data_IF_324668319120
#
_entry.id   IF_324668319120
#
_cell.length_a   1.000
_cell.length_b   1.000
_cell.length_c   1.000
_cell.angle_alpha   90.00
_cell.angle_beta   90.00
_cell.angle_gamma   90.00
#
_symmetry.space_group_name_H-M   'P 1'
#
loop_
_entity.id
_entity.type
_entity.pdbx_description
1 polymer ?
#
# COMPACT_ATOMS: atom_id res chain seq x y z
N UNK A 1 1.68 11.48 -35.09
CA UNK A 1 2.67 11.47 -34.08
C UNK A 1 1.92 11.47 -32.75
N UNK A 2 1.71 10.94 -32.19
CA UNK A 2 0.52 10.93 -31.26
C UNK A 2 0.96 11.95 -30.38
N UNK A 3 -0.67 12.85 -29.59
CA UNK A 3 -0.47 13.78 -28.33
C UNK A 3 0.26 13.07 -27.50
N UNK A 4 0.80 12.00 -27.39
CA UNK A 4 1.26 11.18 -25.91
C UNK A 4 2.48 11.17 -26.06
N UNK A 5 2.95 11.39 -27.57
CA UNK A 5 4.69 11.80 -27.96
C UNK A 5 5.08 13.36 -27.44
N UNK A 6 4.50 14.32 -27.73
CA UNK A 6 4.48 15.43 -27.85
C UNK A 6 4.17 15.88 -25.91
N UNK A 7 3.99 14.84 -25.61
CA UNK A 7 3.73 14.99 -23.98
C UNK A 7 4.64 14.98 -23.69
N UNK A 8 5.07 13.19 -23.71
CA UNK A 8 7.01 12.80 -23.21
C UNK A 8 7.75 13.77 -23.95
N UNK A 9 8.22 14.19 -25.01
CA UNK A 9 9.32 15.35 -25.20
C UNK A 9 9.07 16.37 -24.25
N UNK A 10 7.80 16.67 -23.75
CA UNK A 10 7.64 17.90 -23.08
C UNK A 10 7.40 18.00 -21.30
N UNK A 11 7.87 16.34 -21.05
CA UNK A 11 8.24 16.09 -19.76
C UNK A 11 9.36 15.96 -19.59
N UNK A 12 10.52 16.72 -20.21
CA UNK A 12 12.01 16.61 -20.28
C UNK A 12 12.58 17.21 -18.72
N UNK A 13 13.13 16.34 -18.24
CA UNK A 13 14.28 16.46 -17.22
C UNK A 13 14.59 18.09 -16.49
N UNK A 14 13.28 17.87 -16.18
CA UNK A 14 13.06 19.25 -15.12
C UNK A 14 13.35 19.09 -13.53
N UNK A 15 14.50 18.97 -13.01
CA UNK A 15 14.15 18.79 -11.40
C UNK A 15 13.03 19.58 -10.88
N UNK A 16 11.70 18.83 -9.97
CA UNK A 16 10.56 18.65 -9.57
C UNK A 16 11.19 19.90 -8.37
N UNK A 17 10.55 21.22 -8.08
CA UNK A 17 11.56 22.13 -7.30
C UNK A 17 10.38 21.81 -5.46
N UNK A 18 9.71 20.78 -5.75
CA UNK A 18 9.14 20.42 -4.30
C UNK A 18 8.05 19.54 -4.88
N UNK A 19 7.65 18.37 -3.59
CA UNK A 19 6.96 17.41 -3.91
C UNK A 19 5.37 17.95 -3.72
N UNK A 20 4.61 17.61 -4.67
CA UNK A 20 3.53 18.24 -4.74
C UNK A 20 2.58 17.71 -3.39
N UNK A 21 1.72 18.38 -2.70
CA UNK A 21 0.47 18.18 -1.70
C UNK A 21 -0.53 18.25 -2.07
N UNK A 22 -1.28 17.06 -2.62
CA UNK A 22 -3.01 16.96 -2.73
C UNK A 22 -3.71 16.99 -1.75
N UNK A 23 -4.90 17.57 -1.44
CA UNK A 23 -5.66 18.02 -0.12
C UNK A 23 -7.12 17.09 -0.91
N UNK A 24 -7.19 15.87 0.33
CA UNK A 24 -8.87 14.99 -0.65
C UNK A 24 -9.53 15.53 0.57
N UNK A 25 -9.64 16.76 0.57
CA UNK A 25 -11.10 17.34 1.59
C UNK A 25 -12.21 17.35 0.47
N UNK A 26 -12.18 17.49 -0.69
CA UNK A 26 -13.21 17.92 -1.98
C UNK A 26 -13.29 16.01 -2.52
N UNK A 27 -12.60 15.31 -2.16
CA UNK A 27 -12.28 13.76 -2.95
C UNK A 27 -13.46 12.96 -3.30
N UNK A 28 -14.53 13.02 -2.01
CA UNK A 28 -15.90 12.39 -2.19
C UNK A 28 -16.86 13.65 -2.21
N UNK A 29 -16.74 14.81 -2.61
CA UNK A 29 -17.74 15.81 -2.46
C UNK A 29 -18.83 15.50 -3.75
N UNK A 30 -20.12 15.59 -3.25
CA UNK A 30 -21.36 15.50 -4.07
C UNK A 30 -20.81 16.09 -5.43
N UNK A 31 -20.13 17.32 -5.49
CA UNK A 31 -20.10 18.19 -6.86
C UNK A 31 -18.76 17.70 -7.53
N UNK A 32 -19.22 16.94 -9.06
CA UNK A 32 -18.39 16.27 -9.79
C UNK A 32 -16.95 17.69 -10.13
N UNK A 33 -17.09 18.81 -10.18
CA UNK A 33 -16.37 19.67 -10.47
C UNK A 33 -15.34 19.48 -9.51
N UNK A 34 -15.42 19.57 -8.04
CA UNK A 34 -14.71 19.53 -7.06
C UNK A 34 -13.83 18.58 -6.91
N UNK A 35 -14.48 17.21 -7.33
CA UNK A 35 -13.75 15.71 -7.37
C UNK A 35 -12.61 15.97 -8.41
N UNK A 36 -12.99 16.81 -9.86
CA UNK A 36 -12.65 16.99 -11.07
C UNK A 36 -10.85 17.77 -10.97
N UNK A 37 -11.42 18.69 -9.82
CA UNK A 37 -10.04 19.46 -9.84
C UNK A 37 -9.16 18.74 -8.80
N UNK A 38 -9.89 18.19 -7.77
CA UNK A 38 -8.48 17.13 -7.10
C UNK A 38 -7.93 16.50 -8.15
N UNK A 39 -8.80 15.54 -9.21
CA UNK A 39 -8.12 14.52 -10.10
C UNK A 39 -7.03 15.40 -10.90
N UNK A 40 -7.24 16.52 -11.41
CA UNK A 40 -6.16 17.40 -12.50
C UNK A 40 -5.25 17.50 -11.53
N UNK A 41 -5.24 18.12 -9.95
CA UNK A 41 -3.90 18.32 -9.00
C UNK A 41 -3.19 16.46 -9.30
N UNK A 42 -3.75 15.94 -9.26
CA UNK A 42 -3.22 14.02 -9.15
C UNK A 42 -2.38 13.90 -10.25
N UNK A 43 -3.59 14.57 -11.78
CA UNK A 43 -3.12 14.37 -12.95
C UNK A 43 -1.45 15.07 -13.15
N UNK A 44 -1.35 16.55 -13.08
CA UNK A 44 0.00 17.18 -12.78
C UNK A 44 0.49 16.62 -11.91
N UNK A 45 0.75 16.04 -10.96
CA UNK A 45 1.77 15.45 -9.55
C UNK A 45 2.15 14.32 -10.97
N UNK A 46 1.47 13.35 -11.37
CA UNK A 46 2.27 12.48 -11.71
C UNK A 46 2.94 12.90 -13.14
N UNK A 47 2.47 13.45 -13.98
CA UNK A 47 2.88 13.78 -14.88
C UNK A 47 4.15 14.35 -14.65
N UNK A 48 4.05 15.21 -13.51
CA UNK A 48 5.31 16.44 -13.81
C UNK A 48 6.70 15.86 -12.71
N UNK A 49 5.86 14.90 -11.84
CA UNK A 49 7.04 14.68 -9.96
C UNK A 49 7.00 12.91 -10.47
N UNK A 50 6.09 12.57 -10.94
CA UNK A 50 5.67 10.84 -10.82
C UNK A 50 5.50 10.30 -9.19
N UNK A 51 5.29 11.51 -8.28
CA UNK A 51 4.54 10.80 -6.92
C UNK A 51 4.25 12.45 -6.39
N UNK A 52 3.12 12.34 -5.42
CA UNK A 52 3.36 13.25 -4.45
C UNK A 52 2.56 12.58 -2.97
N UNK A 53 2.47 13.40 -1.87
CA UNK A 53 1.81 13.29 -0.84
C UNK A 53 0.26 14.06 -1.01
N UNK A 54 -0.32 12.98 0.05
CA UNK A 54 -1.90 13.69 0.58
C UNK A 54 -2.08 14.01 2.03
N UNK A 55 -2.99 15.44 2.03
CA UNK A 55 -3.68 15.33 3.16
C UNK A 55 -4.70 15.60 3.28
N UNK A 56 -5.57 15.14 4.30
CA UNK A 56 -7.40 15.46 4.67
C UNK A 56 -7.00 13.93 4.19
N UNK A 57 -6.91 12.85 4.25
CA UNK A 57 -6.82 10.99 3.67
C UNK A 57 -7.91 10.49 4.41
N UNK A 58 -8.48 11.10 5.86
CA UNK A 58 -9.17 10.10 6.76
C UNK A 58 -8.73 9.19 7.54
N UNK A 59 -7.92 8.71 7.10
CA UNK A 59 -6.76 8.00 7.93
C UNK A 59 -6.45 8.34 9.19
N UNK A 60 -6.85 7.57 10.20
CA UNK A 60 -6.54 8.21 11.80
C UNK A 60 -5.45 8.35 12.08
N UNK A 61 -5.03 9.49 13.01
CA UNK A 61 -3.31 9.42 13.26
C UNK A 61 -3.51 8.85 14.44
N UNK A 62 -4.52 8.02 15.37
CA UNK A 62 -4.64 6.95 16.34
C UNK A 62 -4.03 5.51 15.69
N UNK A 63 -4.36 5.01 14.20
CA UNK A 63 -4.21 4.12 14.06
C UNK A 63 -2.63 4.31 13.78
N UNK A 64 -1.88 5.24 12.62
CA UNK A 64 -0.97 5.53 11.99
C UNK A 64 -0.07 5.31 13.34
N UNK A 65 -0.44 5.88 14.50
CA UNK A 65 0.79 5.92 15.86
C UNK A 65 0.91 4.88 16.34
N UNK A 66 -0.32 3.58 16.48
CA UNK A 66 -0.24 2.39 17.08
C UNK A 66 0.28 1.63 15.78
N UNK A 67 0.17 1.63 14.86
CA UNK A 67 0.91 0.71 13.66
C UNK A 67 2.52 1.13 13.73
N UNK A 68 2.81 2.01 14.36
CA UNK A 68 4.21 2.69 14.31
C UNK A 68 4.93 1.96 15.74
N UNK A 69 4.35 2.43 17.10
CA UNK A 69 4.70 1.97 18.03
C UNK A 69 5.07 0.48 18.01
N UNK A 70 3.66 -0.48 17.42
CA UNK A 70 3.73 -1.77 17.87
C UNK A 70 4.98 -2.46 16.87
N UNK A 71 5.07 -1.50 15.41
CA UNK A 71 6.20 -2.15 14.70
C UNK A 71 7.88 -1.70 15.29
N UNK A 72 7.73 -0.85 15.85
CA UNK A 72 8.78 -0.56 16.98
C UNK A 72 9.51 -1.80 17.73
N UNK A 73 8.28 -2.08 18.28
CA UNK A 73 8.21 -3.09 19.67
C UNK A 73 8.48 -4.37 18.77
N UNK A 74 7.90 -4.68 17.94
CA UNK A 74 8.39 -6.01 17.21
C UNK A 74 9.98 -5.72 16.53
N UNK A 75 10.31 -4.78 16.04
CA UNK A 75 11.66 -4.72 15.89
C UNK A 75 12.87 -4.44 16.85
N UNK A 76 12.67 -4.07 17.48
CA UNK A 76 13.34 -3.95 19.21
C UNK A 76 13.17 -5.45 19.64
N UNK A 77 12.55 -6.36 19.47
CA UNK A 77 12.28 -8.05 19.63
C UNK A 77 13.21 -9.24 20.07
N UNK A 78 13.66 -9.71 20.72
CA UNK A 78 14.85 -10.48 20.43
C UNK A 78 14.54 -11.37 18.79
N UNK A 79 15.90 -11.80 18.17
CA UNK A 79 15.95 -12.24 16.95
C UNK A 79 15.49 -13.35 16.77
N UNK A 80 15.12 -13.75 18.13
CA UNK A 80 14.62 -15.81 17.86
C UNK A 80 13.43 -15.34 17.79
N UNK A 81 12.94 -14.59 18.01
CA UNK A 81 11.05 -13.94 18.06
C UNK A 81 11.31 -13.46 16.38
N UNK A 82 11.41 -12.55 15.79
CA UNK A 82 11.85 -12.28 14.47
C UNK A 82 11.98 -13.43 13.40
N UNK A 83 12.70 -14.26 14.25
CA UNK A 83 13.15 -15.18 12.84
C UNK A 83 12.20 -16.65 13.38
N UNK A 84 11.15 -16.58 13.90
CA UNK A 84 10.08 -17.53 14.28
C UNK A 84 9.47 -17.48 13.18
N UNK A 85 8.73 -16.12 12.72
CA UNK A 85 8.18 -15.90 11.12
C UNK A 85 9.12 -15.41 10.10
N UNK A 86 10.04 -15.56 10.06
CA UNK A 86 11.05 -15.56 8.76
C UNK A 86 10.08 -16.01 7.38
N UNK A 87 10.42 -14.87 6.53
CA UNK A 87 9.63 -14.77 4.97
C UNK A 87 10.10 -15.80 4.67
N UNK A 88 11.33 -16.78 4.73
CA UNK A 88 11.05 -17.94 3.85
C UNK A 88 10.28 -19.56 4.22
N UNK A 89 9.43 -19.26 5.25
CA UNK A 89 8.58 -20.02 6.01
C UNK A 89 7.31 -19.62 5.40
N UNK A 90 6.72 -19.05 4.32
CA UNK A 90 6.21 -18.32 3.81
C UNK A 90 5.91 -18.95 1.97
N UNK A 91 5.20 -19.49 1.32
CA UNK A 91 4.70 -19.58 0.04
C UNK A 91 4.63 -18.15 -0.49
N UNK A 92 4.06 -17.55 -0.06
CA UNK A 92 3.96 -15.81 -0.62
C UNK A 92 4.92 -14.66 -0.24
N UNK A 93 5.50 -14.75 0.41
CA UNK A 93 6.61 -14.16 0.91
C UNK A 93 6.40 -12.96 2.31
N UNK A 94 5.70 -13.57 2.63
CA UNK A 94 5.10 -12.86 4.06
C UNK A 94 5.29 -13.31 5.45
N UNK A 95 5.86 -12.57 6.31
CA UNK A 95 6.51 -12.49 7.82
C UNK A 95 7.98 -11.72 7.38
N UNK A 96 8.51 -12.02 8.22
CA UNK A 96 9.70 -11.05 8.92
C UNK A 96 11.22 -11.49 7.84
N UNK A 97 11.60 -10.10 7.14
CA UNK A 97 12.68 -10.34 6.26
C UNK A 97 14.04 -9.48 6.88
N UNK A 98 14.91 -10.23 7.21
CA UNK A 98 15.89 -9.68 7.99
C UNK A 98 17.03 -8.85 7.24
N UNK A 99 18.21 -8.48 7.85
CA UNK A 99 18.90 -7.50 6.90
C UNK A 99 19.95 -8.40 5.76
N UNK A 100 20.09 -7.46 4.55
CA UNK A 100 21.31 -8.08 3.61
C UNK A 100 20.04 -9.41 3.16
N UNK A 101 18.68 -8.97 3.40
CA UNK A 101 17.85 -10.06 2.20
C UNK A 101 17.26 -9.88 0.87
N UNK A 102 16.83 -8.56 0.85
CA UNK A 102 16.39 -7.79 -0.36
C UNK A 102 17.46 -7.18 -0.76
N UNK A 103 17.39 -6.82 -2.28
CA UNK A 103 18.69 -5.83 -2.89
C UNK A 103 17.82 -5.13 -3.75
N UNK A 104 17.30 -4.36 -3.63
CA UNK A 104 16.06 -3.33 -4.33
C UNK A 104 17.09 -2.66 -5.58
N UNK A 105 18.03 -2.26 -5.30
CA UNK A 105 19.43 -2.19 -6.45
C UNK A 105 20.24 -3.06 -6.91
N UNK A 106 19.96 -4.25 -7.70
CA UNK A 106 20.72 -5.08 -8.55
C UNK A 106 22.07 -4.40 -9.37
N UNK A 107 21.74 -3.09 -9.77
CA UNK A 107 23.30 -2.47 -10.16
C UNK A 107 24.39 -2.22 -9.30
N UNK A 108 23.81 -2.13 -8.04
CA UNK A 108 24.86 -2.00 -7.21
C UNK A 108 25.42 -2.94 -6.36
N UNK A 109 26.44 -3.26 -6.87
CA UNK A 109 27.16 -4.59 -5.84
C UNK A 109 27.19 -4.86 -4.38
N UNK A 110 26.54 -4.28 -3.89
CA UNK A 110 25.88 -4.53 -2.41
C UNK A 110 25.89 -5.66 -1.76
N UNK A 111 25.97 -6.26 -0.57
CA UNK A 111 25.80 -7.67 0.24
C UNK A 111 24.19 -7.78 0.60
N UNK A 112 23.46 -6.78 -0.27
CA UNK A 112 21.87 -6.30 0.30
C UNK A 112 21.25 -5.38 1.21
N UNK A 113 20.22 -4.82 1.38
CA UNK A 113 19.72 -3.87 1.64
C UNK A 113 19.90 -3.94 3.41
N UNK A 114 20.13 -2.64 3.84
CA UNK A 114 20.30 -2.50 5.24
C UNK A 114 18.93 -1.86 5.72
N UNK A 115 17.92 -2.95 5.47
CA UNK A 115 16.96 -2.34 6.10
C UNK A 115 16.28 -4.05 6.57
N UNK A 116 15.39 -4.31 7.72
CA UNK A 116 14.64 -5.30 8.13
C UNK A 116 13.05 -5.26 8.01
N UNK A 117 12.02 -5.79 7.85
CA UNK A 117 10.56 -5.92 7.69
C UNK A 117 10.11 -6.50 7.67
N UNK A 118 8.58 -6.46 7.60
CA UNK A 118 7.63 -7.44 8.27
C UNK A 118 6.65 -7.17 6.64
N UNK A 119 6.87 -8.09 5.93
CA UNK A 119 5.89 -8.35 4.85
C UNK A 119 4.23 -8.79 5.14
N UNK A 120 3.81 -8.28 4.80
CA UNK A 120 2.00 -8.74 4.65
C UNK A 120 1.61 -8.81 3.91
N UNK A 121 0.27 -9.73 3.73
CA UNK A 121 -0.88 -9.15 2.58
C UNK A 121 -2.32 -9.24 3.02
N UNK A 122 -3.24 -8.88 2.32
CA UNK A 122 -4.51 -9.27 2.88
C UNK A 122 -4.99 -10.23 3.76
N UNK A 123 -5.00 -10.24 4.76
CA UNK A 123 -5.31 -11.29 5.64
C UNK A 123 -6.83 -11.66 5.86
N UNK A 124 -6.85 -13.30 6.05
CA UNK A 124 -8.52 -13.93 5.73
C UNK A 124 -9.52 -12.98 7.02
N UNK A 125 -8.50 -12.68 8.10
CA UNK A 125 -9.87 -12.22 8.88
C UNK A 125 -10.21 -10.77 8.62
N UNK A 126 -9.79 -10.13 7.57
CA UNK A 126 -10.30 -8.97 6.80
C UNK A 126 -10.90 -9.03 5.68
N UNK A 127 -10.77 -10.35 5.04
CA UNK A 127 -11.38 -10.92 4.15
C UNK A 127 -11.28 -12.36 3.72
N UNK A 128 -12.25 -13.15 4.45
CA UNK A 128 -12.38 -14.68 4.19
C UNK A 128 -12.25 -15.34 2.82
N UNK A 129 -12.92 -14.59 2.12
CA UNK A 129 -12.65 -14.99 0.10
C UNK A 129 -11.85 -14.42 -0.33
N UNK A 130 -10.41 -14.26 0.70
CA UNK A 130 -8.87 -13.74 -0.36
C UNK A 130 -8.30 -14.97 -0.35
N UNK A 131 -8.85 -16.20 0.39
CA UNK A 131 -8.12 -17.48 0.42
C UNK A 131 -8.77 -18.43 -0.71
N UNK A 132 -10.05 -18.45 -1.05
CA UNK A 132 -10.61 -19.08 -1.91
C UNK A 132 -10.56 -18.97 -3.25
N UNK A 133 -9.08 -18.02 -3.87
CA UNK A 133 -8.94 -18.01 -5.07
C UNK A 133 -8.57 -19.19 -5.93
N UNK A 134 -8.81 -19.44 -7.21
CA UNK A 134 -8.61 -20.59 -7.38
C UNK A 134 -8.02 -19.60 -8.73
N UNK A 135 -6.51 -19.69 -8.46
CA UNK A 135 -5.15 -18.98 -9.00
C UNK A 135 -4.65 -19.99 -10.40
N UNK A 136 -4.40 -19.39 -11.03
CA UNK A 136 -3.75 -20.05 -12.64
C UNK A 136 -2.11 -20.51 -12.07
N UNK A 137 -2.14 -21.38 -13.10
CA UNK A 137 -0.37 -22.42 -12.20
C UNK A 137 0.19 -20.66 -12.84
N UNK A 138 1.41 -20.86 -11.78
CA UNK A 138 2.11 -19.52 -11.57
C UNK A 138 1.76 -18.15 -11.44
N UNK A 139 0.23 -17.91 -11.15
CA UNK A 139 0.09 -16.53 -9.96
C UNK A 139 -0.01 -17.24 -9.10
N UNK A 140 0.90 -16.01 -7.94
CA UNK A 140 0.41 -15.89 -6.29
C UNK A 140 -0.62 -15.94 -5.41
N UNK A 141 -0.71 -17.16 -4.87
CA UNK A 141 -1.59 -17.21 -3.83
C UNK A 141 -1.97 -16.31 -3.12
N UNK A 142 -2.77 -15.85 -2.76
CA UNK A 142 -2.76 -15.58 -1.08
C UNK A 142 -2.78 -16.61 -0.32
N UNK A 143 -1.69 -16.23 0.40
CA UNK A 143 -1.22 -17.01 1.69
C UNK A 143 -1.68 -16.52 3.10
N UNK A 144 -1.59 -16.78 4.21
CA UNK A 144 -1.48 -16.68 5.44
C UNK A 144 -0.54 -15.84 5.86
N UNK A 145 -0.99 -14.53 6.32
CA UNK A 145 0.19 -13.70 6.82
C UNK A 145 1.02 -14.58 8.31
N UNK A 146 2.37 -14.62 8.47
CA UNK A 146 3.35 -14.84 9.14
C UNK A 146 3.21 -14.18 10.40
N UNK A 147 2.40 -14.83 11.58
CA UNK A 147 2.10 -13.67 12.43
C UNK A 147 3.09 -14.57 13.53
N UNK A 148 3.92 -13.70 14.48
CA UNK A 148 4.47 -14.64 15.93
C UNK A 148 3.46 -15.67 16.39
N UNK A 149 3.25 -16.31 17.34
CA UNK A 149 2.22 -16.49 18.09
C UNK A 149 2.34 -16.00 19.84
N UNK A 150 1.25 -16.15 20.57
CA UNK A 150 1.21 -15.24 21.51
C UNK A 150 2.02 -16.15 23.11
N UNK A 151 2.37 -17.30 22.37
CA UNK A 151 3.31 -18.62 23.31
C UNK A 151 4.36 -17.91 23.21
N UNK A 152 5.29 -17.50 21.98
CA UNK A 152 6.40 -17.53 21.78
C UNK A 152 6.55 -15.18 22.09
N UNK A 153 5.42 -15.03 21.79
CA UNK A 153 5.49 -13.27 22.43
C UNK A 153 4.66 -12.97 22.86
N UNK A 154 4.68 -12.28 23.79
CA UNK A 154 3.55 -11.36 24.73
C UNK A 154 3.00 -10.28 23.38
N UNK A 155 3.71 -9.52 22.71
CA UNK A 155 3.27 -8.28 21.83
C UNK A 155 2.96 -8.78 20.53
N UNK A 156 2.01 -10.48 20.48
CA UNK A 156 1.65 -10.42 19.05
C UNK A 156 0.91 -10.40 18.24
N UNK A 157 -0.67 -10.11 19.44
CA UNK A 157 -1.95 -10.21 19.43
C UNK A 157 -1.96 -8.63 18.98
N UNK A 158 -1.23 -7.35 19.70
CA UNK A 158 -1.19 -6.49 19.70
C UNK A 158 -0.54 -5.79 18.44
N UNK A 159 0.27 -6.34 17.94
CA UNK A 159 1.39 -6.18 16.74
C UNK A 159 -0.05 -6.21 15.35
N UNK A 160 -0.06 -7.99 15.37
CA UNK A 160 -1.39 -8.18 14.71
C UNK A 160 -2.32 -7.37 14.03
N UNK A 161 -3.17 -6.58 15.38
CA UNK A 161 -4.13 -6.22 15.17
C UNK A 161 -4.23 -5.03 14.86
N UNK A 162 -2.66 -4.03 15.54
CA UNK A 162 -2.49 -2.71 14.91
C UNK A 162 -1.98 -2.58 13.73
N UNK A 163 -1.41 -3.79 12.95
CA UNK A 163 -0.57 -3.87 11.61
C UNK A 163 -2.52 -4.41 10.62
N UNK A 164 -3.02 -4.89 11.10
CA UNK A 164 -4.36 -4.54 10.46
C UNK A 164 -5.21 -3.64 10.02
N UNK A 165 -5.06 -3.06 11.22
CA UNK A 165 -6.40 -2.00 11.39
C UNK A 165 -5.44 -0.88 10.18
N UNK A 166 -4.40 -0.81 10.25
CA UNK A 166 -3.72 0.16 9.48
C UNK A 166 -3.88 -0.53 7.61
N UNK A 167 -3.75 -1.73 7.61
CA UNK A 167 -3.65 -2.24 6.68
C UNK A 167 -5.26 -1.99 5.61
N UNK A 168 -6.20 -2.68 6.57
CA UNK A 168 -7.56 -2.15 6.27
C UNK A 168 -7.62 -0.48 5.84
N UNK A 169 -6.93 0.67 6.47
CA UNK A 169 -7.38 1.88 6.07
C UNK A 169 -6.55 2.06 5.17
N UNK A 170 -5.54 1.81 4.61
CA UNK A 170 -4.88 2.08 3.76
C UNK A 170 -5.33 1.30 2.33
N UNK A 171 -5.89 0.55 2.46
CA UNK A 171 -6.49 -0.33 1.54
C UNK A 171 -7.90 0.57 1.00
N UNK A 172 -8.55 0.48 2.32
CA UNK A 172 -9.87 1.90 1.71
C UNK A 172 -9.34 3.05 1.48
N UNK A 173 -8.48 3.28 1.55
CA UNK A 173 -8.27 5.31 1.39
C UNK A 173 -7.93 4.64 -0.43
N UNK A 174 -6.61 3.60 -0.50
CA UNK A 174 -6.10 3.39 -2.24
C UNK A 174 -8.01 2.99 -3.05
N UNK A 175 -8.60 2.38 -2.50
CA UNK A 175 -9.71 1.79 -2.87
C UNK A 175 -10.39 3.45 -3.34
N UNK A 176 -10.22 4.21 -2.52
CA UNK A 176 -11.18 5.53 -2.89
C UNK A 176 -10.46 6.32 -4.01
N UNK A 177 -9.42 6.05 -4.29
CA UNK A 177 -8.10 7.26 -5.04
C UNK A 177 -9.04 6.59 -6.12
N UNK A 178 -9.16 5.67 -6.95
CA UNK A 178 -9.34 5.03 -7.99
C UNK A 178 -10.42 6.12 -8.99
N UNK A 179 -11.82 6.61 -8.59
CA UNK A 179 -12.52 7.30 -9.58
C UNK A 179 -11.73 8.47 -9.56
N UNK A 180 -10.66 9.22 -9.11
CA UNK A 180 -10.46 10.21 -9.10
C UNK A 180 -9.05 9.98 -10.29
N UNK A 181 -8.21 8.91 -10.20
CA UNK A 181 -7.59 8.58 -11.04
C UNK A 181 -8.49 8.01 -12.49
N UNK A 182 -9.20 7.77 -12.94
CA UNK A 182 -10.14 7.90 -13.40
C UNK A 182 -10.73 9.13 -13.95
N UNK A 183 -10.96 10.27 -13.90
CA UNK A 183 -11.02 11.61 -14.15
C UNK A 183 -10.02 12.10 -14.33
N UNK A 184 -9.06 11.93 -14.07
CA UNK A 184 -7.12 11.82 -14.26
C UNK A 184 -6.99 11.62 -15.82
N UNK A 185 -7.51 10.33 -16.00
CA UNK A 185 -7.20 9.92 -17.31
C UNK A 185 -8.86 10.62 -18.23
N UNK A 186 -9.39 11.19 -18.30
CA UNK A 186 -10.83 11.49 -18.73
C UNK A 186 -12.07 10.67 -18.87
N UNK A 187 -11.60 9.41 -17.98
CA UNK A 187 -12.38 8.23 -17.86
C UNK A 187 -14.04 8.02 -16.85
N UNK A 188 -14.45 8.09 -16.87
CA UNK A 188 -15.56 7.43 -16.12
C UNK A 188 -15.21 7.20 -14.92
N UNK A 189 -15.70 8.01 -13.55
CA UNK A 189 -15.57 7.08 -12.74
C UNK A 189 -15.29 5.90 -11.88
N UNK A 190 -16.27 5.35 -12.27
CA UNK A 190 -16.54 3.59 -12.56
C UNK A 190 -15.50 3.02 -12.90
N UNK A 191 -14.88 3.16 -14.14
CA UNK A 191 -13.94 2.34 -14.49
C UNK A 191 -12.93 1.05 -14.45
N UNK A 192 -12.89 1.74 -13.17
CA UNK A 192 -12.09 0.70 -12.41
C UNK A 192 -12.66 -0.05 -11.08
N UNK A 193 -13.55 0.13 -11.24
CA UNK A 193 -14.83 -0.51 -10.13
C UNK A 193 -14.22 -2.05 -10.74
N UNK A 194 -14.65 -2.84 -11.61
CA UNK A 194 -14.24 -4.05 -12.15
C UNK A 194 -12.90 -4.47 -11.95
N UNK A 195 -12.10 -3.99 -11.88
CA UNK A 195 -10.30 -4.07 -11.54
C UNK A 195 -10.13 -3.96 -10.60
N UNK A 196 -10.29 -3.30 -9.68
CA UNK A 196 -9.73 -3.17 -8.34
C UNK A 196 -10.73 -4.14 -7.80
N UNK A 197 -9.84 -5.36 -6.70
CA UNK A 197 -10.56 -6.21 -6.34
C UNK A 197 -11.84 -5.35 -5.38
N UNK A 198 -12.63 -5.86 -5.57
CA UNK A 198 -13.84 -5.24 -4.23
C UNK A 198 -13.55 -6.03 -3.02
N UNK A 199 -13.47 -5.52 -1.71
CA UNK A 199 -13.75 -5.84 -0.59
C UNK A 199 -15.06 -5.42 -0.85
N UNK A 200 -15.63 -6.31 -1.12
CA UNK A 200 -17.37 -6.34 -0.59
C UNK A 200 -17.85 -5.97 0.76
N UNK A 201 -18.38 -4.64 0.88
CA UNK A 201 -18.73 -3.72 1.85
C UNK A 201 -19.18 -4.48 3.43
N UNK A 202 -17.70 -4.41 3.86
CA UNK A 202 -18.35 -4.81 5.26
C UNK A 202 -19.27 -3.61 5.73
N UNK A 203 -20.27 -3.69 5.82
CA UNK A 203 -21.34 -2.70 6.75
C UNK A 203 -21.70 -3.09 7.63
N UNK A 204 -21.66 -3.31 8.56
CA UNK A 204 -22.43 -3.86 9.55
C UNK A 204 -22.82 -2.81 10.57
#
# INVERSE_FOLDING_TARGET
MSALAKLSETLSNADFKSIPIIDLTDARSADEEKRRVVAMSIREACLNAGFFYIKNHGVSEDVVDATFSQSKMFFDAPAEIKKSVDITKSENFRGYMGLLVSNNDPSVSTKGDMHEAFNLGLDPSLDPSSFDQIVKEGELKHSENLWPSEEIWDGAGEFKAASLAYYQAILQLGQSLFPLFALALGLPEDFFTDKAGALTDCQS
#
